data_IF_838350237758
#
_entry.id   IF_838350237758
#
_cell.length_a   1.000
_cell.length_b   1.000
_cell.length_c   1.000
_cell.angle_alpha   90.00
_cell.angle_beta   90.00
_cell.angle_gamma   90.00
#
_symmetry.space_group_name_H-M   'P 1'
#
loop_
_entity.id
_entity.type
_entity.pdbx_description
1 polymer ?
#
# COMPACT_ATOMS: atom_id res chain seq x y z
N UNK A 1 -6.59 8.80 -4.43
CA UNK A 1 -6.40 9.71 -4.56
C UNK A 1 -4.34 10.27 -4.67
N UNK A 2 -4.06 9.75 -3.63
CA UNK A 2 -2.56 9.53 -3.64
C UNK A 2 -2.04 9.34 -4.87
N UNK A 3 -1.82 8.59 -5.37
CA UNK A 3 -1.23 8.23 -6.66
C UNK A 3 -1.65 8.77 -8.17
N UNK A 4 -2.69 9.38 -7.95
CA UNK A 4 -2.94 10.72 -9.07
C UNK A 4 -2.25 11.72 -8.95
N UNK A 5 -2.48 12.53 -7.47
CA UNK A 5 -1.71 13.46 -6.67
C UNK A 5 -0.21 13.12 -7.29
N UNK A 6 0.52 11.96 -6.76
CA UNK A 6 2.03 11.70 -6.99
C UNK A 6 2.30 12.17 -8.81
N UNK A 7 1.10 11.61 -9.18
CA UNK A 7 1.72 11.25 -11.25
C UNK A 7 1.82 12.58 -11.66
N UNK A 8 0.51 13.47 -11.68
CA UNK A 8 0.61 14.99 -11.89
C UNK A 8 2.01 15.77 -11.55
N UNK A 9 2.51 15.07 -10.24
CA UNK A 9 3.59 16.02 -9.78
C UNK A 9 4.67 15.42 -10.53
N UNK A 10 4.80 14.24 -10.57
CA UNK A 10 5.94 13.84 -11.71
C UNK A 10 5.91 14.27 -12.87
N UNK A 11 4.52 14.35 -13.69
CA UNK A 11 4.36 15.25 -15.10
C UNK A 11 5.15 16.85 -15.00
N UNK A 12 4.41 17.64 -14.01
CA UNK A 12 4.96 18.78 -13.96
C UNK A 12 6.53 19.16 -14.13
N UNK A 13 7.21 17.95 -13.11
CA UNK A 13 8.96 17.86 -12.89
C UNK A 13 9.02 17.03 -14.87
N UNK A 14 8.19 16.83 -15.82
CA UNK A 14 8.92 16.03 -16.70
C UNK A 14 9.25 14.93 -16.69
N UNK A 15 8.82 14.03 -15.66
CA UNK A 15 9.58 12.86 -14.83
C UNK A 15 8.57 11.78 -16.22
N UNK A 16 8.96 10.28 -16.34
CA UNK A 16 8.36 9.50 -16.44
C UNK A 16 7.51 9.18 -15.78
N UNK A 17 6.55 8.38 -15.68
CA UNK A 17 5.23 7.92 -15.01
C UNK A 17 4.67 6.58 -15.08
N UNK A 18 5.56 5.35 -14.54
CA UNK A 18 4.70 4.04 -14.63
C UNK A 18 3.78 3.98 -13.62
N UNK A 19 3.02 2.67 -13.91
CA UNK A 19 2.04 2.12 -12.87
C UNK A 19 2.31 0.44 -12.41
N UNK A 20 2.19 0.21 -11.52
CA UNK A 20 1.53 -1.25 -11.68
C UNK A 20 0.46 -1.68 -10.62
N UNK A 21 -0.62 -1.93 -10.72
CA UNK A 21 -1.62 -2.23 -10.07
C UNK A 21 -1.36 -3.72 -9.54
N UNK A 22 -1.71 -4.57 -8.39
CA UNK A 22 -1.52 -5.88 -8.14
C UNK A 22 -2.37 -5.92 -7.04
N UNK A 23 -3.01 -7.25 -6.73
CA UNK A 23 -3.54 -7.87 -5.67
C UNK A 23 -2.40 -8.74 -5.00
N UNK A 24 -3.00 -10.54 -5.23
CA UNK A 24 -2.05 -11.46 -5.12
C UNK A 24 -1.23 -11.91 -6.44
N UNK A 25 -1.28 -11.14 -7.57
CA UNK A 25 -0.57 -10.64 -8.19
C UNK A 25 -0.47 -9.48 -9.47
N UNK A 26 0.12 -9.56 -10.07
CA UNK A 26 0.02 -7.88 -10.68
C UNK A 26 -1.14 -7.87 -11.85
N UNK A 27 -1.83 -7.37 -11.87
CA UNK A 27 -3.34 -7.17 -12.30
C UNK A 27 -2.98 -6.41 -13.97
N UNK A 28 -2.41 -5.21 -13.53
CA UNK A 28 -2.04 -4.06 -14.79
C UNK A 28 -0.54 -4.04 -14.53
N UNK A 29 0.06 -3.53 -15.54
CA UNK A 29 1.44 -2.88 -15.80
C UNK A 29 1.51 -1.80 -16.91
N UNK A 30 1.60 -0.81 -16.37
CA UNK A 30 2.11 0.51 -17.57
C UNK A 30 3.45 0.93 -17.60
N UNK A 31 4.30 0.65 -18.86
CA UNK A 31 5.97 1.11 -18.81
C UNK A 31 5.59 2.69 -18.43
N UNK A 32 6.87 3.11 -17.97
CA UNK A 32 6.94 4.46 -17.67
C UNK A 32 7.03 5.34 -18.67
N UNK A 33 6.20 6.25 -18.61
CA UNK A 33 6.35 6.99 -20.30
C UNK A 33 6.24 8.91 -20.30
N UNK A 34 6.52 9.88 -20.78
CA UNK A 34 6.27 10.84 -20.46
C UNK A 34 4.92 11.65 -21.17
N UNK A 35 4.34 12.78 -20.68
CA UNK A 35 3.22 13.31 -21.32
C UNK A 35 1.93 13.47 -21.05
N UNK A 36 0.88 14.24 -21.14
CA UNK A 36 0.05 14.37 -20.43
C UNK A 36 -0.85 13.44 -20.80
N UNK A 37 -1.02 12.73 -22.09
CA UNK A 37 -2.04 11.69 -22.42
C UNK A 37 -1.68 10.15 -21.21
N UNK A 38 -0.52 10.01 -21.22
CA UNK A 38 0.06 8.65 -20.61
C UNK A 38 -0.41 9.52 -19.07
N UNK A 39 -0.01 10.39 -18.62
CA UNK A 39 -0.06 10.16 -16.83
C UNK A 39 -1.75 10.63 -16.80
N UNK A 40 -2.85 11.14 -18.09
CA UNK A 40 -4.25 11.21 -17.53
C UNK A 40 -4.77 9.57 -17.79
N UNK A 41 -4.17 9.09 -18.46
CA UNK A 41 -4.21 6.70 -18.66
C UNK A 41 -3.53 6.44 -17.60
N UNK A 42 -2.69 6.82 -16.72
CA UNK A 42 -2.56 5.66 -15.57
C UNK A 42 -3.19 6.62 -14.26
N UNK A 43 -3.99 7.76 -14.35
CA UNK A 43 -4.79 8.47 -13.01
C UNK A 43 -6.29 8.33 -13.22
N UNK A 44 -6.30 7.63 -14.83
CA UNK A 44 -7.90 6.71 -14.88
C UNK A 44 -7.62 5.13 -14.55
N UNK A 45 -6.61 4.60 -15.08
CA UNK A 45 -6.55 3.26 -14.97
C UNK A 45 -6.18 3.26 -13.40
N UNK A 46 -5.61 3.58 -12.28
CA UNK A 46 -5.82 4.25 -10.68
C UNK A 46 -7.22 4.14 -10.47
N UNK A 47 -7.98 5.25 -11.31
CA UNK A 47 -9.41 5.05 -10.30
C UNK A 47 -10.49 4.55 -10.91
N UNK A 48 -10.73 3.69 -11.93
CA UNK A 48 -11.20 3.30 -12.79
C UNK A 48 -10.90 1.16 -12.48
N UNK A 49 -9.93 0.70 -12.14
CA UNK A 49 -9.83 -0.37 -11.77
C UNK A 49 -10.52 -0.80 -11.20
N UNK A 50 -11.23 -2.00 -11.23
CA UNK A 50 -11.71 -3.05 -10.30
C UNK A 50 -10.75 -4.12 -10.18
N UNK A 51 -10.16 -4.38 -8.98
CA UNK A 51 -9.41 -5.75 -8.79
C UNK A 51 -10.16 -6.73 -9.12
N UNK A 52 -9.41 -7.88 -10.11
CA UNK A 52 -9.96 -9.50 -10.33
C UNK A 52 -10.07 -10.36 -9.46
N UNK A 53 -8.46 -10.29 -8.18
CA UNK A 53 -8.63 -11.28 -7.39
C UNK A 53 -8.20 -10.40 -6.21
N UNK A 54 -8.53 -11.13 -5.03
CA UNK A 54 -8.46 -10.56 -3.61
C UNK A 54 -7.04 -10.68 -3.37
N UNK A 55 -6.39 -10.15 -2.09
CA UNK A 55 -5.44 -10.07 -1.20
C UNK A 55 -4.58 -8.82 -2.07
N UNK A 56 -3.41 -8.82 -1.17
CA UNK A 56 -1.97 -8.27 -1.74
C UNK A 56 -0.80 -8.98 -1.72
N UNK A 57 -0.21 -9.43 -2.72
CA UNK A 57 1.43 -9.57 -2.50
C UNK A 57 2.21 -8.90 -3.40
N UNK A 58 2.61 -8.31 -2.01
CA UNK A 58 3.90 -6.99 -2.33
C UNK A 58 4.91 -7.73 -3.10
N UNK A 59 5.43 -8.84 -2.58
CA UNK A 59 6.58 -9.55 -3.10
C UNK A 59 6.21 -9.86 -4.75
N UNK A 60 5.26 -10.44 -5.27
CA UNK A 60 5.04 -10.64 -6.74
C UNK A 60 5.16 -9.50 -7.60
N UNK A 61 4.55 -8.27 -7.23
CA UNK A 61 4.63 -6.82 -7.68
C UNK A 61 6.32 -6.53 -7.98
N UNK A 62 6.79 -6.63 -7.10
CA UNK A 62 8.11 -6.01 -6.65
C UNK A 62 8.90 -7.11 -7.38
N UNK A 63 8.98 -8.46 -7.24
CA UNK A 63 9.82 -8.92 -8.35
C UNK A 63 9.33 -8.66 -9.84
N UNK A 64 8.23 -8.75 -10.04
CA UNK A 64 7.67 -7.99 -11.39
C UNK A 64 8.47 -7.02 -11.89
N UNK A 65 8.28 -5.42 -11.37
CA UNK A 65 9.18 -4.75 -11.78
C UNK A 65 10.66 -4.56 -11.77
N UNK A 66 11.22 -5.28 -10.68
CA UNK A 66 12.73 -5.82 -10.81
C UNK A 66 12.93 -6.39 -12.24
N UNK A 67 12.08 -7.46 -12.82
CA UNK A 67 12.74 -8.14 -14.45
C UNK A 67 11.75 -6.84 -15.22
N UNK A 68 11.06 -6.19 -15.06
CA UNK A 68 10.15 -5.42 -15.96
C UNK A 68 11.21 -4.14 -16.19
N UNK A 69 11.51 -3.62 -14.76
CA UNK A 69 12.09 -2.07 -14.83
C UNK A 69 13.38 -2.24 -14.17
N UNK A 70 14.71 -1.95 -15.30
CA UNK A 70 15.81 -2.22 -14.66
C UNK A 70 16.68 -0.53 -14.46
N UNK A 71 15.62 0.44 -15.07
CA UNK A 71 16.58 1.84 -14.37
C UNK A 71 16.33 2.20 -13.15
N UNK A 72 17.27 3.02 -12.64
CA UNK A 72 17.07 3.29 -11.43
C UNK A 72 15.76 4.78 -11.56
N UNK A 73 15.51 4.63 -10.32
CA UNK A 73 13.88 5.14 -10.08
C UNK A 73 13.33 5.33 -8.93
N UNK A 74 12.69 6.51 -8.29
CA UNK A 74 12.06 6.40 -7.36
C UNK A 74 10.40 5.55 -7.23
N UNK A 75 10.23 4.60 -6.53
CA UNK A 75 9.59 3.70 -6.54
C UNK A 75 8.26 4.20 -5.35
N UNK A 76 7.24 4.33 -5.52
CA UNK A 76 6.50 4.69 -4.29
C UNK A 76 5.47 3.52 -4.40
N UNK A 77 5.63 2.57 -2.76
CA UNK A 77 4.74 1.86 -2.81
C UNK A 77 3.44 2.30 -1.86
N UNK A 78 2.09 2.19 -2.57
CA UNK A 78 1.04 2.74 -1.72
C UNK A 78 0.18 1.08 -1.23
N UNK A 79 -0.05 1.13 -0.15
CA UNK A 79 -0.84 0.21 0.70
C UNK A 79 -1.03 0.35 2.08
N UNK A 80 -2.21 -0.61 2.81
CA UNK A 80 -2.17 -0.19 3.74
C UNK A 80 -1.36 -1.37 4.73
N UNK A 81 -0.61 -1.62 4.23
CA UNK A 81 0.80 -2.67 4.51
C UNK A 81 -0.01 -3.57 5.84
N UNK A 82 -1.06 -4.40 5.31
CA UNK A 82 -1.49 -5.50 6.63
C UNK A 82 -0.74 -6.42 6.99
N UNK A 83 -0.64 -7.02 5.26
CA UNK A 83 0.20 -8.30 4.95
C UNK A 83 1.70 -8.22 5.50
N UNK A 84 2.32 -9.62 5.98
CA UNK A 84 4.05 -9.21 6.56
C UNK A 84 4.57 -8.60 5.30
N UNK A 85 5.85 -8.06 5.50
CA UNK A 85 6.37 -7.04 4.75
C UNK A 85 7.71 -8.48 4.06
N UNK A 86 7.99 -8.23 2.50
CA UNK A 86 8.83 -9.15 1.98
C UNK A 86 10.23 -8.81 2.00
N UNK A 87 10.78 -8.57 3.19
CA UNK A 87 12.08 -7.92 3.77
C UNK A 87 13.11 -8.07 2.87
N UNK A 88 13.53 -9.29 2.19
CA UNK A 88 14.22 -9.38 1.33
C UNK A 88 13.80 -9.16 -0.19
N UNK A 89 12.94 -8.88 -0.51
CA UNK A 89 12.92 -8.26 -1.75
C UNK A 89 12.89 -7.16 -1.97
N UNK A 90 12.55 -6.55 -0.74
CA UNK A 90 12.52 -4.76 -0.34
C UNK A 90 13.47 -4.20 -0.40
N UNK A 91 14.54 -5.03 0.29
CA UNK A 91 16.04 -4.75 0.16
C UNK A 91 16.85 -4.63 -1.07
N UNK A 92 16.64 -5.77 -2.06
CA UNK A 92 16.74 -5.63 -3.54
C UNK A 92 16.34 -4.30 -4.15
N UNK A 93 14.96 -4.20 -3.60
CA UNK A 93 14.14 -2.86 -4.71
C UNK A 93 15.16 -1.45 -3.91
N UNK A 94 15.31 -1.76 -2.85
CA UNK A 94 16.54 -0.53 -2.72
C UNK A 94 17.66 -0.87 -2.86
N UNK A 95 18.02 -1.08 -3.11
CA UNK A 95 19.59 -1.27 -3.65
C UNK A 95 19.97 -0.24 -5.07
N UNK A 96 17.98 -0.82 -5.71
CA UNK A 96 18.54 -0.02 -7.15
C UNK A 96 17.61 0.86 -7.47
N UNK A 97 16.46 1.43 -6.50
CA UNK A 97 15.57 2.03 -6.60
C UNK A 97 16.04 2.98 -5.38
N UNK A 98 15.02 4.07 -5.49
CA UNK A 98 15.07 5.08 -3.93
C UNK A 98 13.49 4.53 -3.68
N UNK A 99 13.14 3.86 -2.60
CA UNK A 99 12.41 3.08 -2.14
C UNK A 99 11.62 4.22 -1.07
N UNK A 100 9.91 5.02 -1.41
CA UNK A 100 9.22 5.28 -0.35
C UNK A 100 7.91 4.38 -0.04
N UNK A 101 7.76 4.30 1.09
CA UNK A 101 6.48 3.50 1.45
C UNK A 101 4.96 4.64 1.48
N UNK A 102 3.95 4.55 1.30
CA UNK A 102 3.31 5.60 1.41
C UNK A 102 1.58 4.57 2.17
N UNK A 103 1.80 4.55 3.80
CA UNK A 103 0.75 3.71 3.99
C UNK A 103 -0.71 4.29 4.44
N UNK A 104 -1.65 4.22 3.58
CA UNK A 104 -3.05 4.50 3.40
C UNK A 104 -3.73 3.88 4.65
N UNK A 105 -4.75 4.72 5.14
CA UNK A 105 -5.09 3.75 6.64
C UNK A 105 -6.71 4.67 6.53
N UNK A 106 -7.41 3.98 6.86
CA UNK A 106 -9.48 4.75 7.19
C UNK A 106 -8.71 4.94 8.44
N UNK A 107 -9.62 6.60 8.87
CA UNK A 107 -9.39 6.49 10.43
C UNK A 107 -10.76 5.95 11.14
N UNK A 108 -11.81 5.52 10.39
CA UNK A 108 -12.75 4.81 11.18
C UNK A 108 -12.24 3.28 11.39
N UNK A 109 -11.17 2.68 11.19
CA UNK A 109 -10.51 1.76 11.90
C UNK A 109 -9.75 1.86 13.04
N UNK A 110 -9.72 3.52 13.32
CA UNK A 110 -8.97 3.56 14.50
C UNK A 110 -10.00 3.90 15.74
N UNK A 111 -11.26 3.92 15.13
CA UNK A 111 -12.52 4.54 16.46
C UNK A 111 -13.32 3.78 16.75
N UNK A 112 -13.34 2.88 17.41
CA UNK A 112 -14.37 1.66 17.68
C UNK A 112 -15.19 2.29 18.89
N UNK A 113 -16.61 2.43 18.14
CA UNK A 113 -17.35 2.71 19.25
C UNK A 113 -17.36 1.81 20.54
N UNK A 114 -17.50 2.59 21.51
CA UNK A 114 -17.05 2.26 23.40
C UNK A 114 -17.76 0.93 23.61
N UNK A 115 -18.84 0.81 23.17
CA UNK A 115 -19.12 -1.05 23.52
C UNK A 115 -20.11 -1.02 22.23
N UNK A 116 -20.37 -2.48 22.17
CA UNK A 116 -21.41 -3.08 21.39
C UNK A 116 -21.10 -4.25 20.66
N UNK A 117 -22.12 -4.93 19.87
CA UNK A 117 -21.93 -5.24 18.65
C UNK A 117 -21.52 -4.70 17.27
N UNK A 118 -19.98 -5.43 17.16
CA UNK A 118 -19.86 -4.76 15.58
C UNK A 118 -19.12 -5.82 14.84
N UNK A 119 -19.97 -5.66 13.49
CA UNK A 119 -19.84 -6.25 12.29
C UNK A 119 -18.76 -5.87 11.57
N UNK A 120 -17.55 -6.84 11.60
CA UNK A 120 -16.40 -6.49 11.08
C UNK A 120 -16.40 -7.31 9.90
N UNK A 121 -16.32 -6.55 8.38
CA UNK A 121 -16.20 -7.68 7.19
C UNK A 121 -14.46 -7.15 6.71
N UNK A 122 -14.39 -8.14 6.99
CA UNK A 122 -12.57 -8.23 5.93
C UNK A 122 -12.95 -7.76 4.59
N UNK A 123 -11.77 -6.51 4.19
CA UNK A 123 -12.25 -5.87 2.97
C UNK A 123 -11.38 -6.80 2.00
N UNK A 124 -10.54 -7.87 2.14
CA UNK A 124 -10.08 -8.93 1.39
C UNK A 124 -11.12 -10.19 1.15
N UNK A 125 -11.12 -11.02 2.33
CA UNK A 125 -11.41 -11.95 2.28
C UNK A 125 -13.14 -12.01 2.00
N UNK A 126 -13.68 -10.84 2.50
CA UNK A 126 -15.41 -11.25 2.82
C UNK A 126 -15.53 -11.37 4.02
N UNK A 127 -15.03 -11.93 4.29
CA UNK A 127 -15.40 -12.58 5.82
C UNK A 127 -15.74 -11.96 6.89
N UNK A 128 -17.20 -12.10 6.93
CA UNK A 128 -17.51 -11.07 7.64
C UNK A 128 -17.99 -11.79 9.59
N UNK A 129 -16.95 -11.15 10.18
CA UNK A 129 -17.13 -11.60 11.67
C UNK A 129 -17.67 -10.95 12.64
N UNK A 130 -18.60 -11.08 13.71
CA UNK A 130 -18.82 -10.43 14.56
C UNK A 130 -17.88 -10.18 15.91
N UNK A 131 -17.99 -8.95 16.12
CA UNK A 131 -17.08 -8.65 17.23
C UNK A 131 -17.89 -8.24 18.44
N UNK A 132 -18.03 -8.73 19.80
CA UNK A 132 -18.78 -8.11 20.48
C UNK A 132 -17.37 -7.13 21.71
N UNK A 133 -17.36 -6.06 21.98
CA UNK A 133 -16.53 -5.25 22.90
C UNK A 133 -17.18 -5.60 24.08
N UNK A 134 -16.99 -6.30 25.39
CA UNK A 134 -17.81 -6.32 26.12
C UNK A 134 -17.28 -5.44 27.20
N UNK A 135 -16.24 -5.48 27.79
CA UNK A 135 -15.34 -4.29 27.71
C UNK A 135 -14.20 -3.63 27.56
N UNK A 136 -13.81 -2.32 28.47
CA UNK A 136 -12.52 -1.46 28.11
C UNK A 136 -11.64 -1.85 27.83
N UNK A 137 -11.12 -3.27 28.65
CA UNK A 137 -9.65 -4.19 28.97
C UNK A 137 -9.72 -4.68 27.39
N UNK A 138 -10.69 -5.37 26.56
CA UNK A 138 -10.67 -5.82 24.82
C UNK A 138 -10.46 -4.71 24.19
N UNK A 139 -11.04 -3.35 24.14
CA UNK A 139 -10.91 -2.68 23.30
C UNK A 139 -9.23 -1.73 23.65
N UNK A 140 -8.72 -1.84 24.65
CA UNK A 140 -7.56 -1.19 25.15
C UNK A 140 -6.28 -2.38 24.77
N UNK A 141 -6.77 -4.12 24.94
CA UNK A 141 -6.02 -4.76 24.28
C UNK A 141 -5.60 -4.41 22.47
N UNK A 142 -6.84 -4.26 21.82
CA UNK A 142 -6.93 -4.44 20.51
C UNK A 142 -6.13 -2.98 20.29
N UNK A 143 -6.32 -1.76 20.69
CA UNK A 143 -5.47 -0.89 20.53
C UNK A 143 -4.12 -0.95 20.82
N UNK A 144 -3.65 -1.46 21.54
CA UNK A 144 -2.21 -1.70 21.89
C UNK A 144 -1.42 -2.57 20.83
N UNK A 145 -2.61 -3.61 20.17
CA UNK A 145 -1.76 -4.82 19.42
C UNK A 145 -1.51 -3.88 18.25
N UNK A 146 -2.84 -3.47 17.94
CA UNK A 146 -2.58 -1.85 16.50
C UNK A 146 -1.32 -1.11 16.71
N UNK A 147 -1.17 -0.38 17.78
CA UNK A 147 0.16 0.24 17.77
C UNK A 147 1.15 -0.26 17.96
N UNK A 148 1.50 -1.64 18.48
CA UNK A 148 2.61 -2.34 18.49
C UNK A 148 3.23 -3.09 17.01
N UNK A 149 1.86 -3.32 16.16
CA UNK A 149 1.70 -3.40 14.95
C UNK A 149 2.52 -2.39 14.09
N UNK A 150 1.88 -1.52 14.19
CA UNK A 150 2.13 -0.03 13.69
C UNK A 150 4.10 0.25 14.12
N UNK A 151 4.22 0.51 15.14
CA UNK A 151 6.05 0.12 15.83
C UNK A 151 6.41 -0.37 15.21
N UNK A 152 5.96 -1.94 14.78
CA UNK A 152 7.04 -2.89 14.15
C UNK A 152 6.82 -2.48 12.84
N UNK A 153 6.02 -2.54 11.84
CA UNK A 153 6.02 -1.73 10.07
C UNK A 153 6.79 -0.45 10.22
N UNK A 154 7.13 0.28 10.91
CA UNK A 154 7.96 1.63 11.04
C UNK A 154 9.33 1.37 11.52
N UNK A 155 9.67 0.62 12.45
CA UNK A 155 10.75 0.14 12.72
C UNK A 155 11.36 -0.86 11.67
N UNK A 156 10.67 -1.37 10.80
CA UNK A 156 10.90 -2.35 9.73
C UNK A 156 11.76 -1.76 8.26
N UNK A 157 10.76 -0.62 7.93
CA UNK A 157 10.82 0.55 6.83
C UNK A 157 12.30 0.88 7.45
N UNK A 158 12.17 1.75 8.51
CA UNK A 158 13.63 2.45 9.02
C UNK A 158 15.04 1.37 9.20
N UNK A 159 14.99 0.32 9.53
CA UNK A 159 16.02 -0.93 9.45
C UNK A 159 16.23 -0.92 7.71
N UNK A 160 15.04 -1.12 6.86
CA UNK A 160 15.56 -0.77 5.64
C UNK A 160 15.71 -0.06 4.92
N UNK A 161 15.87 1.01 5.52
CA UNK A 161 16.16 3.15 5.18
C UNK A 161 15.44 3.33 3.81
N UNK A 162 13.93 2.49 4.37
CA UNK A 162 13.06 3.00 3.52
C UNK A 162 12.26 3.95 4.07
N UNK A 163 12.00 5.59 3.57
CA UNK A 163 11.29 6.85 4.05
C UNK A 163 9.56 5.71 3.87
N UNK A 164 9.20 6.20 5.16
CA UNK A 164 7.56 5.67 5.51
C UNK A 164 6.92 6.68 5.62
N UNK A 165 5.53 7.12 4.96
CA UNK A 165 4.70 8.54 5.40
C UNK A 165 3.24 7.34 5.22
N UNK A 166 2.74 8.21 6.52
CA UNK A 166 1.35 7.48 7.11
C UNK A 166 0.13 8.88 6.30
N UNK A 167 -0.34 8.33 5.61
CA UNK A 167 -1.77 9.11 5.46
C UNK A 167 -3.09 8.41 5.75
#
# INVERSE_FOLDING_TARGET
EVGAVLAFAAQRNNDKVGLTLFTERVEKYVSPAKGNRHVLRVVRDILGHTPDHRGGDLRHALQHLQKSFRRRSVMVLLSDFLDPLPISTLQQARRRHDVVAIQITDPHEEQLPALGRITLEDAESGEVGEVTLRNGEEIDAFFRQRAEAQDQLEQQFNGLGIDHIRL
#
